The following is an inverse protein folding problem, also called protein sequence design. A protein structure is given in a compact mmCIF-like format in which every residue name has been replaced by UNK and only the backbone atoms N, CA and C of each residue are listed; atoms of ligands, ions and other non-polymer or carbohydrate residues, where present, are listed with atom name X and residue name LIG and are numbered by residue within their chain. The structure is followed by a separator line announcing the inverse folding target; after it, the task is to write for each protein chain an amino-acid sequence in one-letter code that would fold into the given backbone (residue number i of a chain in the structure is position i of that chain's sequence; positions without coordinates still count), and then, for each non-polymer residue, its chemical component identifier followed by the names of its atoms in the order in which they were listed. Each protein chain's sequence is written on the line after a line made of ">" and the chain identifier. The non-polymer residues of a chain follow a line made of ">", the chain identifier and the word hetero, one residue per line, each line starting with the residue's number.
data_IF_343907967471
#
_entry.id   IF_343907967471
#
_cell.length_a   1.000
_cell.length_b   1.000
_cell.length_c   1.000
_cell.angle_alpha   90.00
_cell.angle_beta   90.00
_cell.angle_gamma   90.00
#
_symmetry.space_group_name_H-M   'P 1'
#
loop_
_entity.id
_entity.type
_entity.pdbx_description
1 polymer ?
#
# COMPACT_ATOMS: atom_id res chain seq x y z
N UNK A 1 17.16 4.09 -3.59
CA UNK A 1 15.51 4.02 -4.02
C UNK A 1 15.09 3.76 -2.61
N UNK A 2 15.85 2.35 -2.10
CA UNK A 2 15.50 1.17 -0.98
C UNK A 2 15.89 2.39 0.10
N UNK A 3 17.41 2.87 -0.01
CA UNK A 3 17.85 4.12 1.03
C UNK A 3 17.16 4.99 1.07
N UNK A 4 16.13 5.80 0.30
CA UNK A 4 15.55 6.96 0.35
C UNK A 4 14.11 6.53 1.08
N UNK A 5 13.56 5.42 0.56
CA UNK A 5 12.41 4.22 1.55
C UNK A 5 12.72 4.56 2.55
N UNK A 6 14.42 3.67 3.26
CA UNK A 6 14.62 3.25 4.19
C UNK A 6 14.65 1.80 4.47
N UNK A 7 13.66 1.07 3.43
CA UNK A 7 13.09 -0.01 3.71
C UNK A 7 13.22 -0.73 2.32
N UNK A 8 13.90 -1.89 2.46
CA UNK A 8 14.03 -3.54 1.77
C UNK A 8 12.65 -3.66 1.15
N UNK A 9 11.86 -3.44 -0.32
CA UNK A 9 10.67 -3.85 -0.92
C UNK A 9 10.91 -5.31 -0.86
N UNK A 10 9.74 -5.48 -0.65
CA UNK A 10 9.19 -7.50 -1.14
C UNK A 10 9.50 -7.90 -2.67
N UNK A 11 10.50 -8.75 -2.67
CA UNK A 11 10.77 -9.88 -3.69
C UNK A 11 9.36 -9.77 -4.83
N UNK A 12 8.30 -10.16 -4.23
CA UNK A 12 7.13 -9.79 -5.40
C UNK A 12 6.39 -8.61 -5.44
N UNK A 13 6.94 -7.59 -4.84
CA UNK A 13 6.60 -5.97 -5.49
C UNK A 13 7.53 -5.62 -6.26
N UNK A 14 8.65 -5.73 -6.52
CA UNK A 14 9.59 -6.26 -6.84
C UNK A 14 9.65 -6.71 -8.89
N UNK A 15 9.05 -7.79 -8.50
CA UNK A 15 8.95 -9.00 -9.42
C UNK A 15 7.44 -8.12 -10.52
N UNK A 16 6.31 -8.10 -9.84
CA UNK A 16 5.41 -7.41 -10.10
C UNK A 16 5.65 -6.10 -10.77
N UNK A 17 6.77 -5.26 -10.80
CA UNK A 17 6.99 -3.92 -11.19
C UNK A 17 7.98 -4.02 -12.43
N UNK A 18 8.57 -4.98 -12.48
CA UNK A 18 9.63 -5.92 -13.46
C UNK A 18 8.24 -5.75 -14.71
N UNK A 19 7.20 -6.52 -14.37
CA UNK A 19 6.22 -6.78 -15.81
C UNK A 19 5.91 -5.31 -16.34
N UNK A 20 5.02 -4.68 -14.73
CA UNK A 20 4.64 -3.51 -15.25
C UNK A 20 5.16 -2.10 -13.96
N UNK A 21 5.44 -1.32 -14.53
CA UNK A 21 5.82 -0.44 -13.13
C UNK A 21 4.79 0.45 -12.49
N UNK A 22 3.85 0.11 -11.96
CA UNK A 22 2.68 1.06 -11.58
C UNK A 22 1.58 0.90 -12.13
N UNK A 23 0.89 1.39 -12.22
CA UNK A 23 -0.38 2.03 -12.56
C UNK A 23 -1.57 1.21 -12.21
N UNK A 24 -2.89 1.44 -12.99
CA UNK A 24 -4.19 0.74 -13.11
C UNK A 24 -4.21 -0.84 -12.43
N UNK A 25 -5.37 -1.18 -11.51
CA UNK A 25 -5.56 -2.41 -11.61
C UNK A 25 -6.88 -2.87 -12.16
N UNK A 26 -6.97 -4.04 -12.88
CA UNK A 26 -8.14 -4.64 -13.41
C UNK A 26 -8.69 -5.48 -12.66
N UNK A 27 -8.21 -5.68 -11.49
CA UNK A 27 -8.75 -6.33 -10.24
C UNK A 27 -8.83 -5.38 -8.99
N UNK A 28 -9.67 -4.37 -8.85
CA UNK A 28 -9.06 -3.53 -7.70
C UNK A 28 -9.73 -3.80 -6.62
N UNK A 29 -10.90 -4.88 -6.43
CA UNK A 29 -11.75 -5.14 -5.32
C UNK A 29 -10.74 -5.80 -3.94
N UNK A 30 -10.79 -5.79 -2.77
CA UNK A 30 -10.34 -6.14 -1.80
C UNK A 30 -11.45 -5.94 -0.54
N UNK A 31 -11.72 -7.37 -0.07
CA UNK A 31 -12.61 -7.84 0.46
C UNK A 31 -11.97 -8.34 2.22
N UNK A 32 -12.69 -8.02 3.03
CA UNK A 32 -11.85 -8.49 4.56
C UNK A 32 -13.42 -8.51 5.22
N UNK A 33 -12.77 -9.16 6.51
CA UNK A 33 -14.15 -9.03 7.74
C UNK A 33 -13.24 -8.29 8.47
N UNK A 34 -14.00 -7.07 9.19
CA UNK A 34 -12.92 -6.30 9.90
C UNK A 34 -13.44 -6.56 11.57
N UNK A 35 -12.87 -6.21 12.72
CA UNK A 35 -12.64 -6.60 14.09
C UNK A 35 -13.84 -6.59 14.69
N UNK A 36 -14.84 -6.10 14.18
CA UNK A 36 -16.35 -5.88 14.42
C UNK A 36 -17.47 -7.01 13.75
N UNK A 37 -16.54 -8.14 13.17
CA UNK A 37 -17.32 -9.13 12.03
C UNK A 37 -18.05 -8.34 10.92
N UNK A 38 -17.81 -7.18 10.48
CA UNK A 38 -19.01 -6.77 9.42
C UNK A 38 -17.60 -6.56 8.16
N UNK A 39 -18.29 -7.35 6.96
CA UNK A 39 -18.40 -7.56 5.47
C UNK A 39 -17.16 -5.82 5.22
N UNK A 40 -15.75 -5.82 4.93
CA UNK A 40 -15.98 -4.39 4.33
C UNK A 40 -15.27 -4.69 2.79
N UNK A 41 -15.30 -3.66 2.06
CA UNK A 41 -15.13 -4.12 0.57
C UNK A 41 -13.88 -2.63 0.40
N UNK A 42 -12.84 -2.71 0.35
CA UNK A 42 -11.82 -1.35 -0.59
C UNK A 42 -11.64 -1.21 -2.07
N UNK A 43 -11.36 -0.29 -2.62
CA UNK A 43 -11.23 -0.04 -3.93
C UNK A 43 -10.14 0.03 -4.03
N UNK A 44 -8.66 -0.57 -4.19
CA UNK A 44 -7.21 -0.18 -4.72
C UNK A 44 -7.13 0.07 -6.02
N UNK A 45 -7.53 1.18 -6.56
CA UNK A 45 -6.96 1.87 -8.16
C UNK A 45 -5.64 1.29 -9.05
N UNK A 46 -4.76 1.75 -8.29
CA UNK A 46 -3.59 1.26 -8.73
C UNK A 46 -2.66 0.91 -7.65
N UNK A 47 -1.74 0.84 -8.11
CA UNK A 47 0.29 0.49 -7.56
C UNK A 47 0.67 1.44 -8.13
N UNK A 48 1.64 1.88 -6.94
CA UNK A 48 2.53 3.15 -7.15
C UNK A 48 4.17 2.36 -8.23
N UNK A 49 4.41 3.15 -8.79
CA UNK A 49 5.54 2.37 -9.38
C UNK A 49 6.59 3.02 -8.72
N UNK A 50 8.15 1.73 -9.04
CA UNK A 50 9.18 1.66 -8.10
C UNK A 50 9.94 2.89 -9.30
N UNK A 51 10.36 4.56 -8.46
CA UNK A 51 11.16 5.39 -9.18
C UNK A 51 10.61 6.83 -8.56
N UNK A 52 11.01 7.66 -9.28
CA UNK A 52 11.21 9.35 -8.54
C UNK A 52 10.70 9.79 -9.46
N UNK A 53 9.87 9.57 -10.98
CA UNK A 53 9.27 10.43 -11.70
C UNK A 53 7.85 9.60 -11.37
N UNK A 54 6.69 10.35 -11.82
CA UNK A 54 5.45 10.65 -11.72
C UNK A 54 4.92 10.62 -10.60
N UNK A 55 3.94 11.41 -10.27
CA UNK A 55 3.02 11.37 -9.22
C UNK A 55 2.79 10.10 -8.08
N UNK A 56 2.53 9.19 -9.04
CA UNK A 56 2.38 8.06 -8.77
C UNK A 56 3.54 6.90 -8.81
N UNK A 57 4.49 7.26 -8.29
CA UNK A 57 5.79 6.46 -7.81
C UNK A 57 6.33 6.38 -6.53
N UNK A 58 6.93 5.49 -5.62
CA UNK A 58 6.70 5.47 -4.31
C UNK A 58 8.08 6.69 -4.02
N UNK A 59 8.76 7.01 -4.68
CA UNK A 59 9.46 8.42 -4.46
C UNK A 59 9.18 9.70 -5.34
N UNK A 60 8.25 9.59 -5.64
CA UNK A 60 7.90 10.95 -7.02
C UNK A 60 7.18 11.84 -5.52
N UNK A 61 5.80 12.25 -6.87
CA UNK A 61 5.70 13.75 -6.38
C UNK A 61 4.87 13.85 -5.05
N UNK A 62 3.93 12.58 -5.04
CA UNK A 62 2.80 11.92 -4.55
C UNK A 62 3.25 10.79 -3.74
N UNK A 63 4.85 10.37 -3.25
CA UNK A 63 4.83 9.19 -2.81
C UNK A 63 5.16 8.85 -1.26
N UNK A 64 5.62 7.97 -1.37
CA UNK A 64 5.91 7.49 1.05
C UNK A 64 6.16 8.84 1.49
N UNK A 65 7.34 9.21 1.16
CA UNK A 65 7.14 10.96 2.13
C UNK A 65 7.18 12.08 2.07
N UNK A 66 5.85 12.05 0.56
CA UNK A 66 5.38 13.36 0.70
C UNK A 66 4.00 12.85 1.84
N UNK A 67 3.66 11.40 1.39
CA UNK A 67 2.32 11.34 2.44
C UNK A 67 3.01 11.77 4.22
N UNK A 68 4.17 11.04 4.57
CA UNK A 68 4.08 11.88 5.60
C UNK A 68 4.71 12.67 6.01
N UNK A 69 4.93 13.78 5.28
CA UNK A 69 4.83 15.28 5.28
C UNK A 69 4.04 15.36 6.46
N UNK A 70 4.29 16.34 7.65
CA UNK A 70 2.92 16.58 8.03
C UNK A 70 2.74 17.85 7.75
N UNK A 71 3.21 18.69 6.59
CA UNK A 71 2.02 19.59 5.85
C UNK A 71 0.97 18.90 5.16
N UNK A 72 1.53 17.67 4.69
CA UNK A 72 0.74 17.44 3.73
C UNK A 72 -0.39 16.09 4.14
N UNK A 73 0.16 14.67 4.39
CA UNK A 73 -1.45 14.00 5.49
C UNK A 73 -0.51 13.81 6.66
N UNK A 74 0.67 14.01 7.11
CA UNK A 74 0.94 13.66 8.24
C UNK A 74 0.97 12.21 8.58
N UNK A 75 0.87 11.23 7.47
CA UNK A 75 1.37 9.56 7.71
C UNK A 75 2.32 9.16 8.57
N UNK A 76 2.21 8.11 9.55
CA UNK A 76 2.81 7.77 10.53
C UNK A 76 4.13 6.93 9.52
N UNK A 77 4.91 7.09 10.45
CA UNK A 77 6.58 6.50 9.46
C UNK A 77 6.57 4.87 10.12
N UNK A 78 5.98 4.19 8.94
CA UNK A 78 5.83 2.77 9.42
C UNK A 78 6.57 2.12 8.35
N UNK A 79 6.83 2.21 6.93
CA UNK A 79 6.98 1.86 6.04
C UNK A 79 7.25 2.76 4.55
N UNK A 80 6.33 1.54 3.97
CA UNK A 80 6.06 1.90 1.98
C UNK A 80 4.68 2.28 2.14
N UNK A 81 4.32 3.51 1.35
CA UNK A 81 2.71 3.82 0.99
C UNK A 81 3.04 3.51 -0.92
N UNK A 82 2.50 2.38 -0.59
CA UNK A 82 2.27 2.06 -2.14
C UNK A 82 1.03 2.19 -2.99
N UNK A 83 -0.25 2.16 -2.56
CA UNK A 83 -1.60 2.96 -2.98
C UNK A 83 -2.41 3.26 -2.08
N UNK A 84 -3.51 4.43 -2.86
CA UNK A 84 -4.32 4.79 -2.58
C UNK A 84 -5.63 4.13 -2.68
N UNK A 85 -6.51 4.52 -1.52
CA UNK A 85 -7.86 3.43 -1.90
C UNK A 85 -8.59 4.35 -2.31
N UNK A 86 -9.44 4.00 -3.34
CA UNK A 86 -10.30 4.75 -4.30
C UNK A 86 -10.87 5.96 -3.92
N UNK A 87 -12.24 5.62 -2.71
CA UNK A 87 -12.29 7.31 -1.83
C UNK A 87 -11.56 8.27 -1.53
N UNK A 88 -10.21 7.95 -1.80
CA UNK A 88 -9.14 8.75 -1.23
C UNK A 88 -9.39 9.02 -0.04
N UNK A 89 -9.87 8.55 1.19
CA UNK A 89 -10.07 8.09 2.85
C UNK A 89 -8.93 7.55 3.15
N UNK A 90 -7.96 6.82 2.55
CA UNK A 90 -6.73 5.95 3.41
C UNK A 90 -5.67 5.53 2.30
N UNK A 91 -4.90 5.36 2.99
CA UNK A 91 -3.58 4.70 2.28
C UNK A 91 -3.47 3.55 2.55
N UNK A 92 -2.74 2.20 1.11
CA UNK A 92 -1.96 1.20 1.55
C UNK A 92 -0.86 1.40 1.95
N UNK A 93 -0.26 0.54 3.11
CA UNK A 93 1.04 0.68 3.45
C UNK A 93 1.57 -1.12 3.60
N UNK A 94 2.95 -1.34 3.16
CA UNK A 94 3.52 -2.26 3.80
C UNK A 94 4.43 -1.60 4.93
N UNK A 95 4.07 -2.50 5.86
CA UNK A 95 3.99 -2.04 7.75
C UNK A 95 5.40 -2.86 8.17
N UNK A 96 6.79 -2.03 8.01
CA UNK A 96 7.87 -2.60 8.81
C UNK A 96 7.84 -2.30 9.70
N UNK A 97 7.10 -2.10 10.99
CA UNK A 97 7.41 -2.31 12.44
C UNK A 97 7.13 -3.74 12.89
N UNK A 98 6.21 -4.35 12.12
CA UNK A 98 6.39 -5.77 12.40
C UNK A 98 6.42 -6.56 11.13
N UNK A 99 7.64 -7.21 11.09
CA UNK A 99 8.29 -8.49 10.21
C UNK A 99 7.66 -9.59 10.18
N UNK A 100 6.90 -10.45 9.63
CA UNK A 100 6.61 -11.57 9.37
C UNK A 100 7.60 -12.68 9.75
N UNK A 101 7.42 -13.96 10.08
CA UNK A 101 8.45 -14.88 9.98
C UNK A 101 9.16 -15.14 8.20
N UNK A 102 9.14 -14.64 7.75
CA UNK A 102 9.45 -14.99 6.29
C UNK A 102 10.45 -13.71 5.64
N UNK A 103 10.40 -12.65 6.57
CA UNK A 103 11.12 -11.60 6.39
C UNK A 103 10.55 -10.05 5.68
N UNK A 104 9.18 -10.77 5.85
CA UNK A 104 7.99 -9.53 4.88
C UNK A 104 7.52 -8.70 5.55
N UNK A 105 6.66 -7.57 5.19
CA UNK A 105 6.15 -6.74 5.83
C UNK A 105 4.76 -7.24 5.61
N UNK A 106 3.59 -6.84 6.74
CA UNK A 106 2.37 -7.08 6.47
C UNK A 106 2.08 -5.98 5.67
N UNK A 107 0.65 -5.79 4.80
CA UNK A 107 -0.24 -4.86 4.45
C UNK A 107 -1.24 -4.47 4.94
N UNK A 108 -1.52 -2.97 5.47
CA UNK A 108 -2.44 -2.65 6.69
C UNK A 108 -2.99 -1.05 5.62
N UNK A 109 -4.04 -1.08 5.37
CA UNK A 109 -4.87 0.65 5.05
C UNK A 109 -5.24 1.53 6.60
N UNK A 110 -4.43 2.64 6.17
CA UNK A 110 -4.50 3.71 7.21
C UNK A 110 -5.33 5.07 6.91
N UNK A 111 -6.52 4.92 7.17
CA UNK A 111 -7.78 6.05 7.08
C UNK A 111 -7.48 7.38 7.81
N UNK A 112 -7.53 8.43 6.87
CA UNK A 112 -7.07 9.62 6.91
C UNK A 112 -7.75 10.61 8.27
N UNK A 113 -8.79 10.31 8.57
CA UNK A 113 -10.08 10.15 9.21
C UNK A 113 -9.06 10.92 11.22
N UNK A 114 -8.60 9.48 10.94
CA UNK A 114 -8.48 9.57 12.75
C UNK A 114 -7.33 8.28 13.11
N UNK A 115 -6.27 8.22 11.51
CA UNK A 115 -5.40 7.37 11.35
C UNK A 115 -5.09 6.32 11.86
N UNK A 116 -6.54 5.38 11.79
CA UNK A 116 -7.29 3.92 12.19
C UNK A 116 -6.40 3.18 11.14
N UNK A 117 -5.68 2.23 11.81
CA UNK A 117 -5.11 0.84 11.00
C UNK A 117 -5.82 -0.14 10.80
N UNK A 118 -6.42 -0.46 9.58
CA UNK A 118 -6.90 -1.86 9.74
C UNK A 118 -5.93 -2.63 8.58
N UNK A 119 -5.99 -4.07 9.21
CA UNK A 119 -4.59 -5.26 8.96
C UNK A 119 -5.99 -5.83 7.13
N UNK A 120 -4.67 -6.21 6.37
CA UNK A 120 -5.22 -6.59 5.27
C UNK A 120 -4.71 -7.77 4.63
N UNK A 121 -3.41 -7.71 4.64
CA UNK A 121 -2.77 -8.84 4.45
C UNK A 121 -1.33 -9.53 5.10
N UNK A 122 -0.69 -10.93 5.35
CA UNK A 122 0.41 -11.04 5.99
C UNK A 122 1.23 -10.65 5.02
N UNK A 123 1.37 -10.58 3.81
CA UNK A 123 2.85 -9.95 2.76
C UNK A 123 1.82 -8.92 1.22
N UNK A 124 2.56 -8.68 0.71
CA UNK A 124 2.12 -7.80 -0.66
C UNK A 124 1.79 -8.95 -1.74
N UNK A 125 2.13 -10.05 -1.20
CA UNK A 125 1.97 -11.51 -2.68
C UNK A 125 0.20 -11.88 -2.08
N UNK A 126 -0.03 -11.92 -0.71
CA UNK A 126 -1.30 -12.01 -0.36
C UNK A 126 -2.53 -11.05 -0.96
N UNK A 127 -1.86 -9.76 -0.60
CA UNK A 127 -2.88 -8.37 -0.92
C UNK A 127 -3.26 -8.77 -2.54
N UNK A 128 -2.06 -9.18 -3.43
CA UNK A 128 -2.21 -9.36 -4.58
C UNK A 128 -3.23 -10.49 -5.21
N UNK A 129 -3.03 -11.62 -4.58
CA UNK A 129 -3.77 -12.62 -4.58
C UNK A 129 -5.19 -12.58 -4.33
N UNK A 130 -5.36 -12.09 -3.40
CA UNK A 130 -7.20 -11.44 -2.96
C UNK A 130 -7.81 -10.72 -3.45
N UNK A 131 -6.85 -9.42 -4.52
CA UNK A 131 -7.63 -8.85 -5.40
C UNK A 131 -8.51 -9.49 -6.89
N UNK A 132 -10.03 -8.78 -6.60
CA UNK A 132 -11.20 -9.56 -7.21
C UNK A 132 -10.91 -8.32 -8.61
N UNK A 133 -11.58 -8.65 -9.72
CA UNK A 133 -12.72 -7.77 -10.22
C UNK A 133 -13.97 -7.64 -10.32
N UNK A 134 -14.30 -6.53 -10.90
CA UNK A 134 -16.19 -6.05 -10.53
C UNK A 134 -16.78 -7.29 -10.94
N UNK A 135 -17.60 -8.09 -9.68
CA UNK A 135 -18.58 -8.92 -10.43
C UNK A 135 -19.49 -9.26 -11.95
#
# INVERSE_FOLDING_TARGET
>A
MEEELGYSLPIDYIALMRLKNGGSLKRCFFRYTDTDGYECELIVRGIYGIGFANNNALCGQMGSRFLEDSKNHALPHIGVYFAEEDSGHGFFALDYRNINADGEPSVINIYLDNFHEEYIADSFADFVRRLTADE
#
